data_IF_111601985355
#
_entry.id   IF_111601985355
#
_cell.length_a   1.000
_cell.length_b   1.000
_cell.length_c   1.000
_cell.angle_alpha   90.00
_cell.angle_beta   90.00
_cell.angle_gamma   90.00
#
_symmetry.space_group_name_H-M   'P 1'
#
loop_
_entity.id
_entity.type
_entity.pdbx_description
1 polymer ?
#
# COMPACT_ATOMS: atom_id res chain seq x y z
N UNK A 1 -3.57 21.63 33.37
CA UNK A 1 -2.39 22.69 33.41
C UNK A 1 -1.63 22.10 32.21
N UNK A 2 -1.75 22.87 30.77
CA UNK A 2 -1.42 22.57 29.81
C UNK A 2 0.30 22.85 29.71
N UNK A 3 1.37 21.93 29.21
CA UNK A 3 2.51 22.09 29.58
C UNK A 3 2.73 22.85 28.41
N UNK A 4 3.45 24.01 29.00
CA UNK A 4 3.51 25.23 27.68
C UNK A 4 5.18 24.61 27.35
N UNK A 5 5.43 24.19 26.05
CA UNK A 5 6.47 23.72 25.48
C UNK A 5 7.07 24.92 24.83
N UNK A 6 8.59 25.46 25.54
CA UNK A 6 9.41 26.40 24.74
C UNK A 6 10.23 25.75 23.64
N UNK A 7 11.29 25.13 23.42
CA UNK A 7 11.60 24.34 22.41
C UNK A 7 11.06 23.19 22.16
N UNK A 8 10.81 23.76 20.17
CA UNK A 8 10.47 22.39 19.30
C UNK A 8 11.32 22.11 18.13
N UNK A 9 10.96 21.32 17.64
CA UNK A 9 11.35 21.40 16.23
C UNK A 9 10.41 20.86 15.27
N UNK A 10 10.55 21.44 13.66
CA UNK A 10 9.33 21.27 12.91
C UNK A 10 11.03 20.59 11.85
N UNK A 11 10.33 19.63 11.24
CA UNK A 11 10.90 18.70 10.27
C UNK A 11 10.49 18.65 8.76
N UNK A 12 10.76 19.26 7.82
CA UNK A 12 10.47 18.67 6.48
C UNK A 12 10.82 17.88 5.84
N UNK A 13 10.48 17.06 5.57
CA UNK A 13 10.98 15.22 4.77
C UNK A 13 11.16 14.96 4.01
N UNK A 14 12.19 14.88 2.99
CA UNK A 14 12.14 14.75 1.40
C UNK A 14 12.97 13.23 1.68
N UNK A 15 12.72 12.92 0.16
CA UNK A 15 13.59 11.28 0.06
C UNK A 15 15.24 11.19 0.72
N UNK A 16 16.07 12.15 0.11
CA UNK A 16 17.03 12.37 0.26
C UNK A 16 17.79 13.44 1.54
N UNK A 17 16.98 13.96 2.29
CA UNK A 17 17.39 15.26 3.26
C UNK A 17 16.07 15.31 3.64
N UNK A 18 16.57 16.13 5.21
CA UNK A 18 15.71 16.53 5.95
C UNK A 18 15.87 17.73 6.38
N UNK A 19 15.31 18.75 6.63
CA UNK A 19 15.22 20.13 6.71
C UNK A 19 14.75 20.58 8.46
N UNK A 20 15.82 20.63 9.57
CA UNK A 20 15.24 20.59 10.60
C UNK A 20 15.26 21.99 11.33
N UNK A 21 14.30 22.61 11.91
CA UNK A 21 13.77 23.63 12.02
C UNK A 21 13.46 24.10 13.58
N UNK A 22 14.58 24.33 14.69
CA UNK A 22 14.31 24.82 16.37
C UNK A 22 13.71 26.00 16.22
N UNK A 23 12.62 26.19 16.92
CA UNK A 23 12.38 27.39 17.63
C UNK A 23 12.48 27.57 19.15
N UNK A 24 12.81 28.37 19.68
CA UNK A 24 13.54 28.31 21.37
C UNK A 24 13.06 29.98 21.55
N UNK A 25 12.73 29.65 22.47
CA UNK A 25 12.08 30.81 23.54
C UNK A 25 10.77 31.25 24.12
N UNK A 26 10.09 31.92 25.00
CA UNK A 26 9.27 31.92 25.34
C UNK A 26 7.93 32.08 24.93
N UNK A 27 6.85 31.27 24.86
CA UNK A 27 5.36 31.47 23.95
C UNK A 27 4.72 32.68 23.61
N UNK A 28 5.17 33.45 24.99
CA UNK A 28 4.56 35.21 24.18
C UNK A 28 5.95 36.10 23.19
N UNK A 29 6.45 35.38 23.19
CA UNK A 29 7.55 36.19 22.22
C UNK A 29 7.20 35.69 20.21
N UNK A 30 7.02 37.14 19.63
CA UNK A 30 7.00 36.66 18.18
C UNK A 30 8.39 36.23 17.61
N UNK A 31 9.29 36.29 18.24
CA UNK A 31 10.66 36.20 17.51
C UNK A 31 11.87 35.22 18.12
N UNK A 32 11.16 34.01 18.46
CA UNK A 32 11.78 32.79 19.03
C UNK A 32 13.43 32.76 18.47
N UNK A 33 14.10 32.35 18.98
CA UNK A 33 15.80 32.14 18.57
C UNK A 33 15.33 30.88 17.52
N UNK A 34 16.05 31.20 16.33
CA UNK A 34 15.81 30.09 14.93
C UNK A 34 16.85 29.32 14.98
N UNK A 35 17.11 28.42 15.12
CA UNK A 35 18.28 27.45 14.58
C UNK A 35 17.85 26.57 13.26
N UNK A 36 18.26 26.38 12.41
CA UNK A 36 17.86 25.50 10.95
C UNK A 36 19.50 24.78 10.65
N UNK A 37 18.99 23.47 10.57
CA UNK A 37 20.24 22.76 10.04
C UNK A 37 19.52 21.46 8.71
N UNK A 38 20.44 21.53 7.78
CA UNK A 38 20.06 20.32 7.07
C UNK A 38 21.12 18.97 7.59
N UNK A 39 20.17 17.97 7.38
CA UNK A 39 20.74 16.72 7.18
C UNK A 39 20.62 15.40 5.91
N UNK A 40 21.62 14.42 6.07
CA UNK A 40 21.06 13.55 4.97
C UNK A 40 19.67 12.49 5.75
N UNK A 41 18.98 11.62 4.98
CA UNK A 41 18.21 10.16 5.53
C UNK A 41 19.01 9.11 5.84
N UNK A 42 20.20 8.64 5.42
CA UNK A 42 20.97 8.07 6.29
C UNK A 42 21.08 7.47 7.75
N UNK A 43 20.95 6.13 7.94
CA UNK A 43 20.71 5.96 9.30
C UNK A 43 21.72 6.93 10.16
N UNK A 44 23.07 6.89 10.12
CA UNK A 44 23.78 7.75 10.70
C UNK A 44 23.28 9.28 10.52
N UNK A 45 22.78 9.50 9.31
CA UNK A 45 22.73 11.05 9.24
C UNK A 45 21.27 11.31 10.28
N UNK A 46 20.54 10.25 10.33
CA UNK A 46 19.38 10.81 11.42
C UNK A 46 19.59 10.64 12.36
N UNK A 47 20.53 9.77 13.15
CA UNK A 47 21.47 9.86 14.42
C UNK A 47 21.75 11.14 14.72
N UNK A 48 22.73 11.59 13.83
CA UNK A 48 23.32 12.75 14.13
C UNK A 48 22.01 13.98 14.08
N UNK A 49 21.18 14.15 13.50
CA UNK A 49 20.20 14.70 13.67
C UNK A 49 19.53 14.80 14.91
N UNK A 50 19.20 13.61 15.22
CA UNK A 50 18.35 13.72 16.55
C UNK A 50 19.35 13.91 17.73
N UNK A 51 20.87 13.52 17.47
CA UNK A 51 21.76 14.30 18.76
C UNK A 51 22.01 15.04 18.85
N UNK A 52 21.75 15.90 17.82
CA UNK A 52 21.95 18.13 17.10
C UNK A 52 20.50 18.18 17.97
N UNK A 53 19.39 17.48 18.00
CA UNK A 53 18.44 18.21 18.26
C UNK A 53 17.88 17.92 20.12
N UNK A 54 18.62 16.97 20.40
CA UNK A 54 19.22 17.17 21.96
C UNK A 54 19.83 17.37 22.32
N UNK A 55 20.91 18.44 22.19
CA UNK A 55 21.77 18.95 22.35
C UNK A 55 21.13 20.32 22.71
N UNK A 56 20.49 20.57 21.69
CA UNK A 56 19.19 21.69 21.62
C UNK A 56 18.40 22.02 22.64
N UNK A 57 18.42 20.59 23.53
CA UNK A 57 17.47 20.68 24.15
C UNK A 57 15.64 20.60 23.81
N UNK A 58 15.94 20.01 22.66
CA UNK A 58 14.24 19.46 21.84
C UNK A 58 13.74 18.84 22.25
N UNK A 59 12.37 18.84 23.08
CA UNK A 59 11.81 18.48 23.64
C UNK A 59 10.32 17.66 22.92
N UNK A 60 9.85 18.31 21.58
CA UNK A 60 9.02 18.11 20.58
C UNK A 60 9.53 18.41 19.55
N UNK A 61 9.21 17.33 18.26
CA UNK A 61 9.72 16.96 16.97
C UNK A 61 8.10 16.92 16.09
N UNK A 62 8.28 18.29 15.17
CA UNK A 62 6.95 17.90 14.25
C UNK A 62 7.43 17.36 13.06
N UNK A 63 6.54 16.27 11.77
CA UNK A 63 6.85 16.36 11.29
C UNK A 63 5.65 15.58 10.30
N UNK A 64 5.75 16.28 9.09
CA UNK A 64 4.25 15.13 8.37
C UNK A 64 4.80 14.07 7.56
N UNK A 65 3.66 13.44 7.25
CA UNK A 65 3.04 12.19 6.68
C UNK A 65 3.30 11.84 5.58
N UNK A 66 4.66 12.42 4.85
CA UNK A 66 4.40 12.69 3.62
C UNK A 66 5.09 11.27 3.07
N UNK A 67 3.87 10.54 2.35
CA UNK A 67 4.46 9.38 1.40
C UNK A 67 5.11 8.36 2.68
N UNK A 68 5.90 7.77 2.70
CA UNK A 68 7.25 6.62 3.47
C UNK A 68 8.34 7.37 4.38
N UNK A 69 7.98 8.43 3.37
CA UNK A 69 9.82 9.30 4.20
C UNK A 69 10.09 9.58 5.88
N UNK A 70 8.66 9.47 6.68
CA UNK A 70 8.54 10.30 7.74
C UNK A 70 9.40 8.66 8.80
N UNK A 71 8.90 7.66 7.97
CA UNK A 71 8.92 5.78 9.02
C UNK A 71 10.39 5.83 9.40
N UNK A 72 11.35 6.25 8.69
CA UNK A 72 12.76 5.97 8.80
C UNK A 72 13.41 7.24 10.21
N UNK A 73 12.59 8.36 10.00
CA UNK A 73 12.96 9.01 11.71
C UNK A 73 11.89 8.71 12.55
N UNK A 74 11.04 7.88 12.40
CA UNK A 74 10.16 7.84 13.52
C UNK A 74 10.73 6.31 14.14
N UNK A 75 11.28 5.49 12.99
CA UNK A 75 11.70 4.32 13.63
C UNK A 75 13.28 4.63 14.58
N UNK A 76 13.98 5.59 14.26
CA UNK A 76 14.81 6.01 14.83
C UNK A 76 15.02 6.82 16.08
N UNK A 77 13.97 7.92 16.05
CA UNK A 77 13.36 9.03 17.11
C UNK A 77 12.67 8.59 17.56
N UNK A 78 11.76 7.39 17.91
CA UNK A 78 10.83 6.41 19.17
C UNK A 78 11.48 5.92 20.09
N UNK A 79 13.61 5.75 20.04
CA UNK A 79 13.96 5.03 20.93
C UNK A 79 14.44 6.42 21.83
N UNK A 80 14.11 7.25 21.86
CA UNK A 80 14.51 8.91 22.25
C UNK A 80 13.27 9.34 23.52
N UNK A 81 13.88 10.25 24.36
CA UNK A 81 13.22 11.02 24.82
C UNK A 81 12.25 12.31 24.25
N UNK A 82 12.01 12.16 23.23
CA UNK A 82 11.59 13.22 22.09
C UNK A 82 9.94 12.52 22.34
N UNK A 83 9.07 13.70 22.45
CA UNK A 83 8.12 13.47 21.95
C UNK A 83 7.82 14.31 20.64
N UNK A 84 7.22 13.04 19.49
CA UNK A 84 7.34 12.88 18.39
C UNK A 84 5.75 13.01 18.26
N UNK A 85 5.51 14.13 17.23
CA UNK A 85 3.99 14.40 16.34
C UNK A 85 4.22 14.42 15.02
N UNK A 86 3.45 13.25 14.44
CA UNK A 86 2.89 13.66 13.71
C UNK A 86 1.93 14.27 13.00
N UNK A 87 1.99 14.67 11.59
CA UNK A 87 1.01 15.90 11.20
C UNK A 87 0.51 15.42 9.74
N UNK A 88 -0.86 15.39 9.74
CA UNK A 88 -1.32 15.21 8.33
C UNK A 88 -1.09 16.73 7.57
N UNK A 89 -0.58 16.21 6.04
CA UNK A 89 -0.14 17.36 5.42
C UNK A 89 -1.57 18.27 5.12
N UNK A 90 -2.39 17.71 4.40
CA UNK A 90 -3.76 18.46 4.25
C UNK A 90 -4.04 19.58 5.43
N UNK A 91 -3.54 18.96 6.62
CA UNK A 91 -4.31 19.71 7.57
C UNK A 91 -3.25 21.13 7.72
N UNK A 92 -1.86 20.72 7.38
CA UNK A 92 -0.72 21.99 7.58
C UNK A 92 -1.14 22.62 6.76
N UNK A 93 -1.46 21.85 5.08
CA UNK A 93 -1.49 22.88 4.08
C UNK A 93 -2.88 24.05 4.08
N UNK A 94 -4.01 23.99 4.90
CA UNK A 94 -5.00 24.03 5.09
C UNK A 94 -5.21 25.01 5.94
N UNK A 95 -4.06 25.38 7.30
CA UNK A 95 -3.88 26.48 8.03
C UNK A 95 -3.79 27.22 7.20
N UNK A 96 -4.17 29.19 7.20
CA UNK A 96 -4.84 30.44 6.88
C UNK A 96 -3.06 30.81 7.48
N UNK A 97 -2.25 31.82 6.67
CA UNK A 97 -1.53 32.73 7.14
C UNK A 97 0.16 32.31 6.97
N UNK A 98 -0.27 30.48 6.10
CA UNK A 98 0.97 30.58 5.65
C UNK A 98 1.69 31.49 4.02
N UNK A 99 3.35 31.63 4.97
CA UNK A 99 3.89 33.06 3.76
C UNK A 99 4.50 32.47 3.01
N UNK A 100 4.44 32.68 1.60
CA UNK A 100 5.32 31.85 0.15
C UNK A 100 6.73 31.99 0.37
N UNK A 101 7.26 33.24 1.58
CA UNK A 101 8.69 32.49 1.72
C UNK A 101 9.39 32.40 3.21
N UNK A 102 8.24 31.50 4.14
CA UNK A 102 8.52 30.56 4.94
C UNK A 102 8.94 29.17 4.27
N UNK A 103 10.08 28.87 5.09
CA UNK A 103 10.37 27.33 4.90
C UNK A 103 9.79 26.49 5.46
N UNK A 104 9.18 25.12 4.91
CA UNK A 104 8.11 24.38 5.42
C UNK A 104 8.39 23.84 6.79
N UNK A 105 9.71 23.48 7.16
CA UNK A 105 10.14 23.41 8.40
C UNK A 105 10.19 24.28 9.59
N UNK A 106 10.08 25.55 8.95
CA UNK A 106 9.78 26.68 10.11
C UNK A 106 8.41 27.04 10.10
N UNK A 107 7.37 26.94 8.98
CA UNK A 107 6.07 26.71 9.48
C UNK A 107 5.97 25.62 10.19
N UNK A 108 6.30 24.05 9.99
CA UNK A 108 5.96 22.98 11.21
C UNK A 108 5.96 23.54 12.40
N UNK A 109 7.56 23.75 12.74
CA UNK A 109 7.54 24.45 13.97
C UNK A 109 6.96 25.41 14.64
N UNK A 110 6.44 26.64 13.77
CA UNK A 110 5.59 27.68 14.51
C UNK A 110 4.08 26.43 14.81
N UNK A 111 3.26 25.93 13.56
CA UNK A 111 2.20 25.36 14.20
C UNK A 111 1.99 24.58 15.22
N UNK A 112 3.38 23.82 15.32
CA UNK A 112 3.90 23.42 16.70
C UNK A 112 3.78 24.17 17.63
N UNK A 113 4.50 25.05 17.47
CA UNK A 113 4.61 26.30 18.60
C UNK A 113 2.96 26.50 19.10
N UNK A 114 2.07 27.04 18.15
CA UNK A 114 1.07 28.07 18.52
C UNK A 114 -0.29 26.58 18.78
N UNK A 115 0.36 25.43 19.05
CA UNK A 115 -0.56 23.93 19.54
C UNK A 115 -2.07 23.79 18.40
N UNK A 116 -1.56 24.31 16.59
CA UNK A 116 -2.28 24.43 15.48
C UNK A 116 -2.03 22.99 15.06
N UNK A 117 -1.12 22.05 15.43
CA UNK A 117 -1.14 20.59 14.59
C UNK A 117 -1.87 19.81 15.74
N UNK A 118 -2.85 19.10 14.98
CA UNK A 118 -3.66 18.06 15.62
C UNK A 118 -2.44 16.51 15.20
N UNK A 119 -2.16 15.83 16.38
CA UNK A 119 -1.74 14.79 16.05
C UNK A 119 -2.34 13.40 15.24
N UNK A 120 -1.34 13.53 14.12
CA UNK A 120 -1.90 11.82 13.39
C UNK A 120 -1.96 10.85 14.40
N UNK A 121 -2.34 10.14 14.56
CA UNK A 121 -2.17 8.20 15.28
C UNK A 121 -1.15 7.66 14.60
N UNK A 122 0.08 7.57 15.57
CA UNK A 122 1.09 6.64 14.77
C UNK A 122 0.59 5.35 14.96
N UNK A 123 0.06 4.28 14.67
CA UNK A 123 0.09 3.12 14.96
C UNK A 123 1.45 2.34 15.85
N UNK A 124 1.06 0.99 16.46
CA UNK A 124 2.26 0.50 17.11
C UNK A 124 3.09 -0.24 15.89
N UNK A 125 3.94 -0.61 16.03
CA UNK A 125 5.08 -1.32 14.59
C UNK A 125 4.15 -2.66 14.29
N UNK A 126 3.73 -3.51 15.20
CA UNK A 126 3.26 -4.78 15.01
C UNK A 126 1.63 -3.88 14.11
N UNK A 127 0.76 -3.21 14.47
CA UNK A 127 0.26 -3.00 13.21
C UNK A 127 0.26 -2.59 11.97
N UNK A 128 1.73 -1.55 12.23
CA UNK A 128 2.14 -0.96 10.73
C UNK A 128 2.65 -2.23 9.79
N UNK A 129 3.73 -3.48 10.47
CA UNK A 129 3.63 -4.59 9.79
C UNK A 129 2.82 -5.11 8.86
N UNK A 130 1.76 -5.21 9.79
CA UNK A 130 0.24 -5.97 9.76
C UNK A 130 -0.70 -5.02 8.37
N UNK A 131 -0.41 -4.23 8.33
CA UNK A 131 -0.83 -3.19 7.21
C UNK A 131 -0.07 -3.50 5.64
N UNK A 132 1.38 -3.55 5.98
CA UNK A 132 1.94 -4.01 4.76
C UNK A 132 1.32 -4.80 4.32
N UNK A 133 1.60 -5.87 4.87
CA UNK A 133 0.91 -7.32 4.63
C UNK A 133 -0.08 -7.69 3.66
N UNK A 134 -1.23 -7.04 4.69
CA UNK A 134 -2.77 -6.96 4.26
C UNK A 134 -3.11 -6.04 2.78
N UNK A 135 -2.20 -4.95 2.60
CA UNK A 135 -1.95 -3.82 1.52
C UNK A 135 -1.39 -4.46 0.48
N UNK A 136 -0.31 -5.36 0.96
CA UNK A 136 0.12 -6.21 -0.36
C UNK A 136 -0.89 -7.57 -0.88
N UNK A 137 -1.42 -8.24 -0.25
CA UNK A 137 -2.29 -9.23 0.07
C UNK A 137 -3.79 -8.68 -1.80
N UNK A 138 -3.88 -7.58 -1.02
CA UNK A 138 -4.86 -6.57 -1.49
C UNK A 138 -4.72 -6.41 -3.04
N UNK A 139 -3.77 -6.00 -3.02
CA UNK A 139 -2.95 -5.60 -4.01
C UNK A 139 -3.15 -6.49 -5.30
N UNK A 140 -2.39 -7.63 -4.86
CA UNK A 140 -2.46 -8.94 -5.79
C UNK A 140 -3.80 -9.62 -5.99
N UNK A 141 -4.81 -9.43 -4.74
CA UNK A 141 -6.15 -9.51 -5.33
C UNK A 141 -7.02 -8.71 -6.43
N UNK A 142 -6.69 -7.52 -6.20
CA UNK A 142 -6.93 -6.46 -7.36
C UNK A 142 -6.27 -6.74 -8.79
N UNK A 143 -5.38 -7.14 -9.13
CA UNK A 143 -4.20 -7.62 -10.19
C UNK A 143 -5.15 -8.90 -10.99
N UNK A 144 -5.10 -9.72 -10.10
CA UNK A 144 -5.75 -11.04 -10.22
C UNK A 144 -7.47 -10.81 -11.06
N UNK A 145 -8.18 -9.96 -10.18
CA UNK A 145 -9.26 -9.73 -10.71
C UNK A 145 -8.97 -8.61 -12.21
N UNK A 146 -8.26 -8.08 -12.29
CA UNK A 146 -8.25 -7.42 -13.47
C UNK A 146 -7.49 -8.47 -14.56
N UNK A 147 -6.71 -8.97 -14.05
CA UNK A 147 -6.55 -10.36 -15.63
C UNK A 147 -7.64 -10.78 -15.85
N UNK A 148 -8.82 -11.58 -14.51
CA UNK A 148 -9.76 -12.45 -14.53
C UNK A 148 -10.92 -11.71 -15.49
N UNK A 149 -10.64 -10.22 -15.59
CA UNK A 149 -12.00 -9.81 -16.52
C UNK A 149 -10.95 -9.52 -17.45
N UNK A 150 -9.88 -9.69 -17.85
CA UNK A 150 -9.33 -9.57 -19.31
C UNK A 150 -9.73 -11.01 -20.27
N UNK A 151 -9.61 -11.84 -19.49
CA UNK A 151 -9.93 -13.52 -19.79
C UNK A 151 -11.64 -13.22 -20.50
N UNK A 152 -12.33 -12.81 -19.44
CA UNK A 152 -13.90 -13.03 -19.67
C UNK A 152 -13.80 -11.86 -20.95
N UNK A 153 -13.63 -10.57 -20.90
CA UNK A 153 -13.36 -9.87 -22.49
C UNK A 153 -12.77 -10.84 -23.79
N UNK A 154 -11.89 -11.18 -23.24
CA UNK A 154 -11.28 -11.85 -24.68
C UNK A 154 -12.70 -13.04 -25.04
N UNK A 155 -12.64 -13.82 -23.80
CA UNK A 155 -14.08 -14.70 -24.24
C UNK A 155 -15.40 -13.99 -25.20
N UNK A 156 -15.86 -12.75 -24.29
CA UNK A 156 -17.03 -12.55 -24.76
C UNK A 156 -16.27 -11.84 -26.27
N UNK A 157 -15.02 -11.40 -26.67
CA UNK A 157 -15.06 -10.85 -27.69
C UNK A 157 -14.88 -12.26 -29.10
N UNK A 158 -14.44 -13.32 -28.43
CA UNK A 158 -14.65 -14.86 -29.18
C UNK A 158 -15.96 -14.90 -29.35
N UNK A 159 -17.11 -14.78 -29.11
CA UNK A 159 -18.41 -15.32 -28.47
C UNK A 159 -18.22 -16.87 -28.18
N UNK A 160 -17.51 -16.90 -26.94
CA UNK A 160 -17.66 -17.85 -26.17
C UNK A 160 -18.21 -17.95 -24.75
N UNK A 161 -19.16 -18.46 -24.70
CA UNK A 161 -20.27 -18.11 -23.57
C UNK A 161 -20.24 -19.38 -22.50
N UNK A 162 -19.52 -19.46 -22.31
CA UNK A 162 -18.79 -20.26 -20.67
C UNK A 162 -19.75 -19.94 -19.16
N UNK A 163 -19.66 -18.80 -19.57
CA UNK A 163 -19.91 -18.05 -18.23
C UNK A 163 -21.60 -18.12 -18.10
N UNK A 164 -22.33 -18.53 -19.65
CA UNK A 164 -23.83 -18.83 -19.07
C UNK A 164 -24.15 -20.08 -18.52
N UNK A 165 -23.03 -21.12 -18.47
CA UNK A 165 -23.16 -22.33 -17.50
C UNK A 165 -22.26 -22.55 -17.03
N UNK A 166 -21.78 -22.24 -16.81
CA UNK A 166 -20.40 -22.28 -15.21
C UNK A 166 -20.51 -20.70 -14.45
N UNK A 167 -20.88 -21.29 -13.19
CA UNK A 167 -20.65 -20.06 -12.16
C UNK A 167 -19.62 -19.67 -11.90
N UNK A 168 -18.29 -20.00 -12.23
CA UNK A 168 -17.33 -19.90 -12.21
C UNK A 168 -16.63 -20.32 -13.39
N UNK A 169 -15.66 -19.45 -14.14
CA UNK A 169 -14.77 -19.92 -15.24
C UNK A 169 -13.56 -20.35 -14.93
N UNK A 170 -13.35 -19.77 -13.57
CA UNK A 170 -11.68 -20.07 -13.08
C UNK A 170 -12.21 -21.40 -12.31
N UNK A 171 -12.99 -22.28 -12.35
CA UNK A 171 -12.89 -23.54 -11.49
C UNK A 171 -12.40 -24.87 -11.94
N UNK A 172 -12.09 -25.29 -11.47
CA UNK A 172 -11.33 -26.79 -12.25
C UNK A 172 -11.76 -27.35 -13.49
N UNK A 173 -13.18 -27.24 -13.70
CA UNK A 173 -14.05 -27.69 -14.94
C UNK A 173 -13.54 -26.66 -15.56
N UNK A 174 -14.16 -24.89 -15.36
CA UNK A 174 -13.75 -23.72 -16.63
C UNK A 174 -12.04 -24.11 -16.89
N UNK A 175 -11.07 -23.93 -16.20
CA UNK A 175 -9.60 -23.83 -16.55
C UNK A 175 -9.37 -25.13 -17.21
N UNK A 176 -9.93 -26.49 -17.10
CA UNK A 176 -9.55 -27.71 -17.84
C UNK A 176 -9.98 -27.29 -19.34
N UNK A 177 -11.41 -27.24 -19.79
CA UNK A 177 -12.29 -26.26 -20.66
C UNK A 177 -11.55 -25.28 -21.63
N UNK A 178 -11.15 -24.45 -21.15
CA UNK A 178 -9.84 -23.32 -21.65
C UNK A 178 -8.77 -23.91 -22.29
N UNK A 179 -7.83 -24.79 -21.33
CA UNK A 179 -6.95 -25.53 -21.78
C UNK A 179 -7.18 -26.66 -23.39
N UNK A 180 -8.43 -26.66 -23.56
CA UNK A 180 -8.66 -27.27 -24.77
C UNK A 180 -8.67 -26.27 -26.12
N UNK A 181 -9.11 -25.09 -25.92
CA UNK A 181 -8.82 -24.17 -26.57
C UNK A 181 -7.18 -23.99 -26.57
N UNK A 182 -6.67 -23.58 -25.77
CA UNK A 182 -5.11 -22.94 -25.56
C UNK A 182 -4.44 -24.15 -26.97
N UNK A 183 -4.25 -25.40 -26.74
CA UNK A 183 -4.08 -26.61 -27.37
C UNK A 183 -4.65 -26.36 -28.89
N UNK A 184 -5.51 -26.22 -29.02
CA UNK A 184 -6.13 -26.03 -30.82
C UNK A 184 -7.20 -27.44 -30.87
N UNK A 185 -7.62 -28.32 -29.33
CA UNK A 185 -8.37 -29.39 -29.51
C UNK A 185 -9.06 -29.14 -30.19
N UNK A 186 -9.85 -30.35 -30.72
CA UNK A 186 -11.37 -30.32 -31.43
C UNK A 186 -12.19 -30.17 -30.23
N UNK A 187 -13.25 -28.95 -29.99
CA UNK A 187 -13.88 -29.19 -28.70
C UNK A 187 -15.43 -30.43 -29.52
N UNK A 188 -15.43 -31.08 -28.74
CA UNK A 188 -16.86 -32.45 -28.96
C UNK A 188 -16.81 -32.69 -27.50
N UNK A 189 -17.60 -33.65 -27.43
CA UNK A 189 -18.68 -34.19 -26.41
C UNK A 189 -17.29 -35.36 -25.62
N UNK A 190 -16.82 -35.96 -26.68
CA UNK A 190 -15.68 -36.72 -26.00
C UNK A 190 -14.47 -35.99 -25.61
N UNK A 191 -13.95 -34.63 -25.95
CA UNK A 191 -13.25 -33.96 -25.60
C UNK A 191 -13.40 -33.01 -24.07
N UNK A 192 -14.58 -32.63 -24.23
CA UNK A 192 -15.61 -31.69 -22.99
C UNK A 192 -16.18 -32.56 -21.76
N UNK A 193 -15.96 -33.83 -21.54
CA UNK A 193 -16.55 -35.13 -20.70
C UNK A 193 -15.42 -35.21 -19.78
N UNK A 194 -14.12 -35.60 -20.02
CA UNK A 194 -13.30 -35.82 -19.12
C UNK A 194 -13.17 -34.50 -17.96
N UNK A 195 -12.97 -32.98 -18.86
CA UNK A 195 -12.93 -31.85 -17.73
C UNK A 195 -14.10 -31.70 -16.78
N UNK A 196 -15.18 -32.32 -16.82
CA UNK A 196 -16.88 -31.86 -16.02
C UNK A 196 -16.50 -32.42 -14.60
N UNK A 197 -16.55 -31.45 -13.66
CA UNK A 197 -16.53 -32.35 -12.21
C UNK A 197 -17.87 -32.42 -11.68
N UNK A 198 -18.24 -33.29 -10.41
CA UNK A 198 -19.07 -33.75 -10.02
C UNK A 198 -20.79 -32.59 -9.95
N UNK A 199 -20.20 -31.78 -10.12
CA UNK A 199 -20.84 -30.33 -9.33
C UNK A 199 -21.21 -29.02 -10.45
N UNK A 200 -20.87 -29.78 -11.42
CA UNK A 200 -21.21 -29.22 -12.33
C UNK A 200 -22.82 -29.63 -13.43
N UNK A 201 -23.64 -28.36 -13.40
CA UNK A 201 -25.15 -28.78 -14.03
C UNK A 201 -25.27 -28.77 -15.50
N UNK A 202 -24.91 -28.29 -16.09
CA UNK A 202 -24.35 -28.07 -17.90
C UNK A 202 -24.39 -29.37 -17.95
N UNK A 203 -24.94 -30.16 -19.60
CA UNK A 203 -24.49 -30.91 -20.09
C UNK A 203 -23.32 -30.73 -20.83
N UNK A 204 -22.64 -32.03 -21.22
CA UNK A 204 -21.54 -32.04 -22.21
C UNK A 204 -21.57 -30.82 -23.52
N UNK A 205 -23.19 -31.50 -24.09
CA UNK A 205 -23.55 -30.63 -24.99
C UNK A 205 -23.11 -28.96 -25.10
N UNK A 206 -24.53 -28.92 -24.12
CA UNK A 206 -24.26 -27.30 -23.24
C UNK A 206 -23.28 -26.40 -23.75
N UNK A 207 -21.68 -27.60 -22.90
CA UNK A 207 -20.78 -26.56 -22.71
C UNK A 207 -20.22 -26.99 -23.95
N UNK A 208 -20.21 -27.63 -25.10
CA UNK A 208 -19.47 -27.67 -26.30
C UNK A 208 -20.45 -26.81 -27.37
N UNK A 209 -21.79 -26.21 -27.21
CA UNK A 209 -22.46 -25.31 -27.71
C UNK A 209 -21.64 -24.09 -27.61
N UNK A 210 -21.94 -23.78 -25.97
CA UNK A 210 -20.94 -22.31 -25.03
C UNK A 210 -19.44 -22.30 -26.02
N UNK A 211 -18.69 -22.71 -26.06
CA UNK A 211 -17.22 -23.17 -26.68
C UNK A 211 -17.60 -23.19 -28.23
N UNK A 212 -18.57 -22.36 -28.63
CA UNK A 212 -18.52 -22.67 -30.26
C UNK A 212 -17.76 -21.12 -30.99
N UNK A 213 -17.37 -20.50 -30.03
CA UNK A 213 -16.45 -19.31 -30.28
C UNK A 213 -14.91 -19.62 -31.48
N UNK A 214 -14.30 -18.61 -31.84
CA UNK A 214 -12.74 -18.52 -32.58
C UNK A 214 -11.82 -17.73 -31.43
N UNK A 215 -10.82 -18.88 -31.53
CA UNK A 215 -9.80 -18.03 -30.89
C UNK A 215 -8.46 -18.01 -31.77
N UNK A 216 -8.02 -16.80 -32.17
CA UNK A 216 -6.80 -16.64 -33.18
C UNK A 216 -5.60 -17.41 -32.16
N UNK A 217 -4.20 -17.33 -33.37
CA UNK A 217 -3.00 -18.28 -32.12
C UNK A 217 -3.15 -17.02 -31.11
N UNK A 218 -2.77 -16.01 -31.47
CA UNK A 218 -2.65 -14.70 -30.62
C UNK A 218 -3.59 -15.08 -29.59
N UNK A 219 -4.82 -15.07 -29.63
CA UNK A 219 -5.88 -15.17 -28.85
C UNK A 219 -5.41 -16.75 -27.48
N UNK A 220 -4.79 -17.42 -28.35
CA UNK A 220 -4.87 -18.62 -27.27
C UNK A 220 -3.56 -17.99 -26.68
N UNK A 221 -2.98 -17.75 -27.39
CA UNK A 221 -1.64 -16.80 -26.06
C UNK A 221 -1.44 -16.14 -25.55
N UNK A 222 -2.48 -15.22 -25.71
CA UNK A 222 -3.04 -14.48 -24.45
C UNK A 222 -3.71 -14.81 -23.16
N UNK A 223 -5.02 -15.82 -23.94
CA UNK A 223 -5.35 -16.88 -22.68
C UNK A 223 -4.56 -17.56 -21.84
N UNK A 224 -3.14 -18.39 -22.25
CA UNK A 224 -2.34 -18.84 -21.92
C UNK A 224 -1.85 -18.29 -20.86
N UNK A 225 -0.84 -17.42 -21.45
CA UNK A 225 -0.51 -16.26 -20.60
C UNK A 225 -1.22 -15.24 -19.07
N UNK A 226 -2.69 -15.35 -19.58
CA UNK A 226 -3.45 -14.82 -18.58
C UNK A 226 -3.50 -15.38 -17.48
N UNK A 227 -3.75 -16.89 -17.85
CA UNK A 227 -3.99 -17.98 -16.68
C UNK A 227 -3.49 -18.48 -15.98
N UNK A 228 -2.05 -18.45 -16.60
CA UNK A 228 -0.87 -18.63 -15.61
C UNK A 228 -0.76 -17.38 -15.02
N UNK A 229 -0.68 -16.04 -15.58
CA UNK A 229 -0.81 -14.72 -14.64
C UNK A 229 -1.90 -14.73 -13.13
N UNK A 230 -3.04 -15.38 -13.63
CA UNK A 230 -4.02 -15.43 -12.70
C UNK A 230 -3.52 -16.36 -11.34
N UNK A 231 -2.80 -17.60 -12.14
CA UNK A 231 -2.21 -18.98 -11.06
C UNK A 231 -1.27 -18.55 -10.35
N UNK A 232 -0.41 -17.69 -10.76
CA UNK A 232 0.73 -16.75 -10.09
C UNK A 232 0.04 -15.92 -9.05
N UNK A 233 -0.60 -15.10 -9.08
CA UNK A 233 -1.41 -14.31 -7.89
C UNK A 233 -2.07 -14.95 -7.01
N UNK A 234 -2.49 -15.83 -7.43
CA UNK A 234 -3.85 -17.45 -6.61
C UNK A 234 -2.15 -17.73 -5.52
N UNK A 235 -1.24 -18.43 -6.29
CA UNK A 235 -0.07 -19.13 -5.17
C UNK A 235 0.30 -17.73 -3.95
N UNK A 236 0.68 -16.25 -4.58
CA UNK A 236 1.36 -15.01 -3.93
C UNK A 236 -0.02 -14.89 -2.90
N UNK A 237 -1.07 -14.89 -2.87
CA UNK A 237 -2.01 -15.21 -2.71
C UNK A 237 -2.08 -15.55 -0.78
N UNK A 238 -1.91 -16.90 -1.57
CA UNK A 238 -2.12 -18.25 -0.43
C UNK A 238 -0.88 -17.70 0.33
N UNK A 239 0.11 -17.41 0.04
CA UNK A 239 1.34 -17.68 0.65
C UNK A 239 1.52 -15.99 1.49
N UNK A 240 0.39 -15.23 1.15
CA UNK A 240 0.76 -13.88 1.79
C UNK A 240 -0.71 -14.34 3.53
N UNK A 241 -1.23 -15.17 2.93
CA UNK A 241 -2.33 -15.27 3.95
C UNK A 241 -1.94 -16.19 4.76
N UNK A 242 -1.06 -17.30 4.41
CA UNK A 242 -0.16 -18.03 5.68
C UNK A 242 0.31 -17.27 6.65
N UNK A 243 1.73 -16.23 5.90
CA UNK A 243 2.47 -15.45 6.80
C UNK A 243 1.25 -14.55 7.51
N UNK A 244 0.38 -13.90 7.08
CA UNK A 244 -0.75 -12.68 7.82
C UNK A 244 -0.91 -13.37 8.91
N UNK A 245 -1.64 -14.83 8.85
CA UNK A 245 -1.91 -15.47 10.07
C UNK A 245 -0.88 -16.21 11.10
N UNK A 246 0.35 -16.52 10.30
CA UNK A 246 1.00 -16.52 11.92
C UNK A 246 1.92 -15.42 12.54
N UNK A 247 1.48 -14.25 11.43
CA UNK A 247 2.07 -12.98 12.08
C UNK A 247 0.56 -12.77 13.13
N UNK A 248 -0.22 -12.72 12.70
CA UNK A 248 -1.45 -12.24 13.87
C UNK A 248 -1.37 -13.46 15.11
N UNK A 249 -1.11 -14.65 14.99
CA UNK A 249 -0.88 -15.72 16.00
C UNK A 249 0.37 -14.96 17.04
N UNK A 250 1.62 -14.76 16.16
CA UNK A 250 2.53 -14.35 16.56
C UNK A 250 2.34 -13.18 18.11
N UNK A 251 2.07 -12.32 17.14
CA UNK A 251 2.11 -10.53 17.63
C UNK A 251 1.04 -10.02 18.23
N UNK A 252 -0.17 -11.14 18.07
CA UNK A 252 -1.48 -10.73 18.62
C UNK A 252 -2.32 -11.67 19.58
N UNK A 253 -1.66 -12.36 20.36
CA UNK A 253 -1.61 -13.89 21.20
C UNK A 253 -3.51 -13.40 21.77
#
# INVERSE_FOLDING_TARGET
MEVMIETYCGIDVHQKSIVCCILDGPLNTNKPKKIQKKFGTTTLALQNALAWMVENHVTHVFFESTGQYWLPLLNIFSDSNLVLVLANPQHIKNVPGQKTDMKDAEWIAQLGRCGLIEPSYIPAPEVVQLRLLTRRMRSYKQRQTQVKNEIHNLLQRANIKLTSYLSDIFSKTGQALLKLFIKGETINVESVIPCIQKRVKASPEELVEAMEGKLSLEDRFLLDQSLEECQMYQELIEKLTDEIQHYIEKEFP
#
